data_IF_850791037262
#
_entry.id   IF_850791037262
#
_cell.length_a   1.000
_cell.length_b   1.000
_cell.length_c   1.000
_cell.angle_alpha   90.00
_cell.angle_beta   90.00
_cell.angle_gamma   90.00
#
_symmetry.space_group_name_H-M   'P 1'
#
loop_
_entity.id
_entity.type
_entity.pdbx_description
1 polymer ?
#
# COMPACT_ATOMS: atom_id res chain seq x y z
N UNK A 1 -14.19 27.49 -6.23
CA UNK A 1 -13.25 27.04 -5.44
C UNK A 1 -13.78 25.68 -4.63
N UNK A 2 -13.47 24.63 -5.03
CA UNK A 2 -13.82 23.78 -4.16
C UNK A 2 -12.64 23.35 -3.43
N UNK A 3 -12.77 22.62 -1.98
CA UNK A 3 -11.91 22.17 -0.76
C UNK A 3 -11.57 21.01 -0.65
N UNK A 4 -10.10 20.47 -0.54
CA UNK A 4 -10.56 18.44 -0.70
C UNK A 4 -9.72 18.67 0.89
N UNK A 5 -9.95 17.44 1.42
CA UNK A 5 -9.69 16.93 2.88
C UNK A 5 -8.24 16.72 2.62
N UNK A 6 -7.60 17.44 2.98
CA UNK A 6 -6.32 16.98 3.10
C UNK A 6 -5.23 15.76 4.31
N UNK A 7 -6.55 15.56 4.46
CA UNK A 7 -6.27 14.56 5.72
C UNK A 7 -5.97 13.19 5.37
N UNK A 8 -6.79 12.99 4.20
CA UNK A 8 -6.35 11.61 3.59
C UNK A 8 -4.78 11.55 3.42
N UNK A 9 -3.98 12.59 3.42
CA UNK A 9 -2.58 12.53 3.46
C UNK A 9 -2.26 11.81 4.33
N UNK A 10 -2.86 11.67 5.34
CA UNK A 10 -2.33 11.44 7.14
C UNK A 10 -3.22 10.22 7.09
N UNK A 11 -3.76 9.15 6.21
CA UNK A 11 -3.84 8.00 6.85
C UNK A 11 -2.78 6.94 6.72
N UNK A 12 -3.23 5.76 7.74
CA UNK A 12 -1.64 5.40 7.61
C UNK A 12 -1.32 4.36 6.68
N UNK A 13 -2.12 4.09 5.49
CA UNK A 13 -1.54 3.22 4.32
C UNK A 13 -0.88 4.50 3.23
N UNK A 14 -1.13 5.44 3.70
CA UNK A 14 -0.70 7.19 2.96
C UNK A 14 0.54 7.07 3.52
N UNK A 15 0.94 7.24 4.67
CA UNK A 15 1.72 7.60 5.88
C UNK A 15 3.35 6.33 5.51
N UNK A 16 2.91 5.37 5.56
CA UNK A 16 3.77 3.76 4.93
C UNK A 16 3.97 4.10 3.29
N UNK A 17 3.49 4.68 2.43
CA UNK A 17 3.15 5.00 1.15
C UNK A 17 4.58 6.06 0.94
N UNK A 18 4.71 6.94 1.94
CA UNK A 18 5.41 7.92 1.95
C UNK A 18 7.20 7.59 2.31
N UNK A 19 6.72 6.58 3.33
CA UNK A 19 7.70 5.89 3.84
C UNK A 19 8.79 5.26 3.09
N UNK A 20 8.17 4.45 2.57
CA UNK A 20 8.66 3.34 1.41
C UNK A 20 9.38 4.37 -0.03
N UNK A 21 8.25 5.26 -0.20
CA UNK A 21 9.05 6.18 -1.47
C UNK A 21 10.04 6.98 -0.77
N UNK A 22 10.35 7.58 0.25
CA UNK A 22 11.25 8.67 0.73
C UNK A 22 12.51 8.08 1.88
N UNK A 23 12.19 6.32 1.90
CA UNK A 23 13.46 5.38 2.49
C UNK A 23 14.82 6.03 1.92
N UNK A 24 15.40 6.36 2.75
CA UNK A 24 17.35 6.60 2.78
C UNK A 24 17.99 5.38 2.14
N UNK A 25 18.82 4.90 1.62
CA UNK A 25 19.20 3.77 0.43
C UNK A 25 20.23 3.46 1.14
N UNK A 26 20.37 3.27 2.93
CA UNK A 26 21.38 3.12 3.60
C UNK A 26 21.25 1.83 4.62
N UNK A 27 19.96 0.96 4.08
CA UNK A 27 19.49 -0.25 5.34
C UNK A 27 20.15 -1.42 5.15
N UNK A 28 20.58 -1.45 4.04
CA UNK A 28 21.20 -2.53 3.57
C UNK A 28 22.90 -2.39 4.14
N UNK A 29 23.27 -1.62 4.36
CA UNK A 29 24.65 -1.29 5.11
C UNK A 29 24.81 -1.80 6.33
N UNK A 30 23.82 -2.34 7.11
CA UNK A 30 24.08 -3.04 8.83
C UNK A 30 24.14 -4.31 8.05
N UNK A 31 24.30 -4.85 6.71
CA UNK A 31 24.04 -6.65 6.20
C UNK A 31 25.70 -6.36 5.73
N UNK A 32 26.78 -5.70 6.29
CA UNK A 32 27.76 -5.67 5.41
C UNK A 32 28.46 -6.51 4.91
N UNK A 33 28.39 -8.07 5.83
CA UNK A 33 28.41 -9.49 5.37
C UNK A 33 28.00 -9.89 4.56
N UNK A 34 27.01 -9.53 3.94
CA UNK A 34 26.47 -9.76 2.89
C UNK A 34 26.70 -9.20 1.50
N UNK A 35 27.28 -8.37 1.64
CA UNK A 35 26.93 -7.62 0.43
C UNK A 35 27.31 -7.63 -0.97
N UNK A 36 28.29 -8.84 -0.81
CA UNK A 36 28.59 -9.91 -1.83
C UNK A 36 26.87 -10.37 -3.03
N UNK A 37 26.53 -10.84 -1.52
CA UNK A 37 25.05 -11.14 -2.01
C UNK A 37 23.90 -10.20 -2.21
N UNK A 38 23.65 -9.25 -1.36
CA UNK A 38 23.17 -8.10 -2.16
C UNK A 38 22.95 -7.06 -3.58
N UNK A 39 24.81 -6.97 -3.36
CA UNK A 39 24.74 -6.81 -4.90
C UNK A 39 24.51 -7.72 -6.03
N UNK A 40 24.81 -9.08 -5.66
CA UNK A 40 24.35 -9.86 -7.14
C UNK A 40 22.83 -10.30 -7.12
N UNK A 41 22.03 -9.89 -6.12
CA UNK A 41 20.43 -10.07 -6.51
C UNK A 41 20.36 -8.56 -6.86
N UNK A 42 20.94 -7.25 -6.76
CA UNK A 42 20.53 -6.35 -6.84
C UNK A 42 20.80 -6.03 -8.57
N UNK A 43 22.05 -6.78 -9.11
CA UNK A 43 22.61 -7.72 -10.47
C UNK A 43 21.77 -7.94 -11.42
N UNK A 44 20.97 -9.28 -10.66
CA UNK A 44 19.76 -9.65 -11.08
C UNK A 44 18.55 -9.20 -11.50
N UNK A 45 17.70 -8.34 -10.62
CA UNK A 45 17.23 -7.41 -10.31
C UNK A 45 17.06 -6.19 -11.99
N UNK A 46 18.14 -6.02 -11.86
CA UNK A 46 18.68 -5.02 -12.58
C UNK A 46 17.96 -5.42 -14.58
N UNK A 47 18.38 -6.62 -14.58
CA UNK A 47 17.91 -7.46 -15.93
C UNK A 47 16.43 -7.19 -16.20
N UNK A 48 15.94 -7.12 -14.92
CA UNK A 48 14.47 -6.84 -15.73
C UNK A 48 13.79 -5.39 -15.55
N UNK A 49 14.06 -4.96 -17.53
CA UNK A 49 14.04 -3.72 -17.60
C UNK A 49 12.83 -3.00 -17.07
N UNK A 50 11.50 -3.54 -16.33
CA UNK A 50 10.74 -3.07 -16.07
C UNK A 50 11.32 -2.56 -14.32
N UNK A 51 11.64 -2.98 -13.99
CA UNK A 51 12.05 -2.95 -12.20
C UNK A 51 13.43 -2.08 -12.07
N UNK A 52 14.28 -2.55 -13.25
CA UNK A 52 15.97 -2.05 -12.79
C UNK A 52 16.30 -0.71 -12.50
N UNK A 53 15.30 0.22 -11.95
CA UNK A 53 15.23 1.87 -11.87
C UNK A 53 14.85 1.63 -10.39
N UNK A 54 13.40 0.63 -9.94
CA UNK A 54 13.07 0.77 -8.55
C UNK A 54 14.13 -0.73 -8.10
N UNK A 55 14.69 -1.02 -8.65
CA UNK A 55 15.59 -2.25 -7.65
C UNK A 55 16.56 -1.87 -6.86
N UNK A 56 17.23 -1.29 -6.45
CA UNK A 56 17.81 0.10 -5.45
C UNK A 56 16.70 -0.04 -4.09
N UNK A 57 15.79 0.45 -4.49
CA UNK A 57 14.65 1.29 -3.80
C UNK A 57 14.07 -0.37 -3.33
N UNK A 58 13.64 -1.66 -3.93
CA UNK A 58 12.75 -2.50 -3.59
C UNK A 58 13.47 -3.48 -3.07
N UNK A 59 15.51 -3.54 -2.73
CA UNK A 59 16.46 -4.07 -2.03
C UNK A 59 16.44 -3.45 -0.82
N UNK A 60 16.31 -2.14 -0.65
CA UNK A 60 16.43 -1.50 0.51
C UNK A 60 15.25 -1.52 1.57
N UNK A 61 14.34 -1.69 0.77
CA UNK A 61 12.96 -1.68 2.21
C UNK A 61 13.21 -2.87 2.04
N UNK A 62 13.77 -3.81 2.11
CA UNK A 62 13.80 -5.51 2.13
C UNK A 62 14.84 -5.59 3.41
N UNK A 63 15.95 -4.61 3.30
CA UNK A 63 16.94 -4.64 4.45
C UNK A 63 16.57 -3.99 5.55
N UNK A 64 15.77 -3.10 5.58
CA UNK A 64 15.37 -2.31 6.64
C UNK A 64 14.10 -3.30 7.29
N UNK A 65 13.11 -4.03 6.23
CA UNK A 65 12.15 -5.09 7.05
C UNK A 65 13.25 -6.09 7.96
N UNK A 66 14.37 -6.67 7.04
CA UNK A 66 15.03 -7.47 8.15
C UNK A 66 15.75 -7.14 9.61
N UNK A 67 15.47 -5.39 9.77
CA UNK A 67 16.40 -5.10 10.61
C UNK A 67 15.11 -5.58 12.03
N UNK A 68 13.39 -5.60 12.05
CA UNK A 68 12.89 -5.99 12.85
C UNK A 68 12.78 -6.84 13.44
N UNK A 69 12.70 -7.33 14.55
CA UNK A 69 12.17 -8.62 15.60
C UNK A 69 10.87 -9.45 14.90
N UNK A 70 11.19 -10.70 15.05
CA UNK A 70 10.05 -11.69 14.26
C UNK A 70 8.76 -11.81 15.30
N UNK A 71 9.41 -11.92 16.70
CA UNK A 71 8.16 -11.37 17.46
C UNK A 71 7.50 -9.86 17.51
N UNK A 72 8.40 -8.90 17.10
CA UNK A 72 7.35 -7.77 17.23
C UNK A 72 6.19 -7.90 16.05
N UNK A 73 5.24 -7.40 16.65
CA UNK A 73 3.32 -7.11 15.51
C UNK A 73 3.98 -6.12 14.08
N UNK A 74 5.02 -5.07 14.46
CA UNK A 74 5.51 -4.44 13.39
C UNK A 74 5.99 -5.53 12.19
N UNK A 75 6.47 -6.65 12.49
CA UNK A 75 7.23 -7.28 11.63
C UNK A 75 6.05 -7.99 10.65
N UNK A 76 5.07 -8.65 10.68
CA UNK A 76 3.86 -8.89 10.09
C UNK A 76 3.23 -7.90 8.98
N UNK A 77 2.39 -6.55 10.20
CA UNK A 77 2.29 -5.32 9.38
C UNK A 77 3.45 -4.63 8.39
N UNK A 78 4.50 -4.81 8.90
CA UNK A 78 5.81 -4.33 7.41
C UNK A 78 5.52 -5.46 5.94
N UNK A 79 5.58 -6.55 6.96
CA UNK A 79 5.68 -7.47 5.34
C UNK A 79 4.41 -7.51 4.50
N UNK A 80 3.50 -7.19 5.13
CA UNK A 80 2.11 -7.19 4.88
C UNK A 80 2.18 -5.92 3.81
N UNK A 81 2.30 -4.80 4.03
CA UNK A 81 2.74 -3.35 3.02
C UNK A 81 3.90 -3.44 2.75
N UNK A 82 4.71 -3.93 2.73
CA UNK A 82 5.71 -4.40 1.85
C UNK A 82 5.44 -5.28 -0.01
N UNK A 83 4.37 -6.22 0.83
CA UNK A 83 4.23 -6.97 -0.34
C UNK A 83 3.16 -5.91 -1.58
N UNK A 84 2.28 -5.41 -0.52
CA UNK A 84 1.48 -4.68 -1.92
C UNK A 84 2.29 -3.15 -2.15
N UNK A 85 3.71 -2.58 -1.86
CA UNK A 85 3.89 -2.08 -2.42
C UNK A 85 5.18 -2.43 -3.58
N UNK A 86 5.82 -3.41 -3.12
CA UNK A 86 6.59 -4.19 -4.58
C UNK A 86 5.46 -4.49 -5.60
N UNK A 87 4.32 -5.68 -5.16
CA UNK A 87 3.30 -5.52 -5.74
C UNK A 87 2.94 -4.52 -7.16
N UNK A 88 2.53 -3.56 -5.86
CA UNK A 88 2.56 -1.94 -7.22
C UNK A 88 3.71 -1.78 -8.22
N UNK A 89 4.81 -2.00 -7.49
CA UNK A 89 5.72 -1.65 -8.72
C UNK A 89 5.73 -3.32 -9.97
N UNK A 90 5.32 -4.15 -9.73
CA UNK A 90 5.32 -5.27 -10.74
C UNK A 90 4.05 -5.48 -11.43
N UNK A 91 2.79 -4.95 -10.96
CA UNK A 91 1.42 -5.04 -12.16
C UNK A 91 1.47 -3.72 -12.40
N UNK A 92 2.29 -2.52 -12.48
CA UNK A 92 2.41 -0.86 -12.48
C UNK A 92 3.15 -1.26 -13.77
N UNK A 93 4.33 -1.64 -13.37
CA UNK A 93 5.38 -1.96 -14.82
C UNK A 93 5.36 -2.66 -15.45
N UNK A 94 4.13 -3.65 -15.76
CA UNK A 94 3.58 -5.11 -16.36
C UNK A 94 4.67 -5.60 -16.74
N UNK A 95 5.22 -5.94 -15.95
CA UNK A 95 6.15 -7.48 -15.69
C UNK A 95 5.63 -8.43 -15.99
N UNK A 96 6.63 -9.04 -17.44
CA UNK A 96 5.51 -10.15 -17.57
C UNK A 96 5.49 -11.08 -16.67
N UNK A 97 3.84 -11.91 -16.47
CA UNK A 97 3.86 -12.77 -15.51
C UNK A 97 4.39 -14.11 -15.17
N UNK A 98 5.06 -14.10 -16.45
CA UNK A 98 5.82 -15.46 -16.60
C UNK A 98 7.57 -15.42 -15.54
N UNK A 99 7.59 -14.11 -15.67
CA UNK A 99 8.87 -13.83 -14.76
C UNK A 99 8.81 -13.43 -13.42
N UNK A 100 7.37 -13.25 -12.80
CA UNK A 100 6.67 -12.91 -10.90
C UNK A 100 7.54 -14.25 -10.11
N UNK A 101 7.45 -15.68 -10.70
CA UNK A 101 8.20 -16.50 -10.02
C UNK A 101 9.78 -16.46 -9.52
N UNK A 102 10.25 -15.91 -10.74
CA UNK A 102 11.92 -15.90 -10.87
C UNK A 102 11.90 -14.30 -9.89
N UNK A 103 11.71 -13.45 -10.51
CA UNK A 103 11.70 -12.30 -9.37
C UNK A 103 11.13 -12.55 -7.82
N UNK A 104 10.29 -12.91 -7.74
CA UNK A 104 10.20 -13.57 -6.34
C UNK A 104 10.67 -14.94 -5.54
N UNK A 105 11.75 -15.64 -6.30
CA UNK A 105 12.91 -15.98 -5.74
C UNK A 105 14.12 -15.36 -5.46
N UNK A 106 14.47 -14.20 -6.59
CA UNK A 106 15.31 -13.15 -5.83
C UNK A 106 15.25 -12.57 -4.79
N UNK A 107 13.92 -12.14 -4.90
CA UNK A 107 13.57 -11.54 -2.84
C UNK A 107 13.97 -12.28 -2.18
N UNK A 108 12.93 -13.48 -2.09
CA UNK A 108 13.01 -14.67 -1.13
C UNK A 108 14.65 -15.20 -0.54
N UNK A 109 14.96 -15.27 -2.31
CA UNK A 109 16.91 -15.50 -1.97
C UNK A 109 17.58 -14.23 -0.81
N UNK A 110 16.97 -13.15 -1.28
CA UNK A 110 17.87 -12.05 -0.54
C UNK A 110 17.07 -11.62 0.75
N UNK A 111 15.80 -12.33 0.89
CA UNK A 111 15.38 -11.97 2.63
C UNK A 111 16.28 -13.30 3.45
N UNK A 112 16.29 -14.47 2.63
CA UNK A 112 16.87 -15.87 3.45
C UNK A 112 18.23 -15.46 4.00
N UNK A 113 18.88 -14.47 2.90
CA UNK A 113 20.47 -13.99 3.41
C UNK A 113 20.90 -13.32 4.31
N UNK A 114 19.81 -12.25 4.53
CA UNK A 114 19.68 -11.12 5.43
C UNK A 114 19.22 -11.10 6.60
N UNK A 115 18.47 -11.94 6.70
CA UNK A 115 16.99 -12.30 7.85
C UNK A 115 17.42 -13.60 8.56
N UNK A 116 18.26 -13.17 9.68
CA UNK A 116 18.27 -14.17 10.46
C UNK A 116 17.29 -14.89 11.61
N UNK A 117 17.24 -15.92 12.01
CA UNK A 117 16.13 -16.66 12.49
C UNK A 117 15.23 -15.83 13.67
N UNK A 118 15.83 -14.57 13.87
CA UNK A 118 15.07 -14.26 15.13
C UNK A 118 14.44 -12.97 14.49
N UNK A 119 14.64 -12.25 13.17
CA UNK A 119 14.56 -11.36 12.57
C UNK A 119 13.27 -11.63 11.82
N UNK A 120 12.77 -10.53 11.06
CA UNK A 120 11.62 -10.72 10.47
C UNK A 120 11.85 -11.33 8.63
N UNK A 121 10.84 -12.79 8.29
CA UNK A 121 10.90 -12.96 6.82
C UNK A 121 9.78 -12.86 6.46
N UNK A 122 9.64 -11.43 5.12
CA UNK A 122 8.72 -10.87 4.80
C UNK A 122 8.47 -12.29 3.07
N UNK A 123 7.06 -12.63 3.17
CA UNK A 123 7.09 -13.98 1.87
C UNK A 123 6.37 -13.05 0.77
N UNK A 124 7.36 -12.58 -0.53
CA UNK A 124 6.87 -12.09 -1.48
C UNK A 124 6.44 -13.03 -2.50
N UNK A 125 5.46 -13.63 -2.69
CA UNK A 125 4.49 -14.79 -3.46
C UNK A 125 3.79 -13.96 -4.32
N UNK A 126 4.42 -13.32 -5.91
CA UNK A 126 3.18 -12.70 -6.84
C UNK A 126 2.39 -13.85 -7.67
N UNK A 127 3.18 -15.14 -8.04
CA UNK A 127 2.83 -16.38 -8.93
C UNK A 127 0.92 -16.54 -8.40
N UNK A 128 0.82 -16.76 -9.62
CA UNK A 128 -1.14 -16.89 -9.85
C UNK A 128 -2.14 -16.08 -9.01
N UNK A 129 -1.50 -14.27 -8.99
CA UNK A 129 -2.45 -13.65 -9.04
C UNK A 129 -2.70 -12.56 -9.97
N UNK A 130 -3.41 -12.00 -10.61
CA UNK A 130 -3.73 -11.25 -11.85
C UNK A 130 -3.95 -10.02 -11.43
N UNK A 131 -3.82 -9.14 -12.00
CA UNK A 131 -3.79 -7.38 -11.77
C UNK A 131 -5.01 -6.99 -10.96
N UNK A 132 -5.84 -7.36 -11.12
CA UNK A 132 -7.30 -7.10 -10.64
C UNK A 132 -7.47 -7.69 -9.03
N UNK A 133 -7.34 -9.05 -9.17
CA UNK A 133 -6.61 -9.91 -8.05
C UNK A 133 -6.72 -8.99 -7.27
N UNK A 134 -5.10 -8.51 -7.50
CA UNK A 134 -3.52 -8.15 -6.68
C UNK A 134 -4.52 -6.33 -6.19
N UNK A 135 -5.35 -5.68 -7.20
CA UNK A 135 -5.36 -4.48 -6.81
C UNK A 135 -6.77 -4.31 -5.97
N UNK A 136 -7.49 -5.68 -6.06
CA UNK A 136 -8.88 -6.05 -4.79
C UNK A 136 -8.29 -5.92 -3.41
N UNK A 137 -7.48 -7.08 -3.49
CA UNK A 137 -6.75 -7.18 -2.33
C UNK A 137 -5.65 -6.41 -1.61
N UNK A 138 -5.22 -5.33 -2.30
CA UNK A 138 -4.55 -4.23 -1.90
C UNK A 138 -5.22 -3.21 -1.08
N UNK A 139 -6.48 -2.50 -2.00
CA UNK A 139 -7.38 -2.06 -1.68
C UNK A 139 -7.94 -2.46 -0.52
N UNK A 140 -8.41 -3.47 -0.23
CA UNK A 140 -9.22 -3.84 0.48
C UNK A 140 -8.45 -4.23 2.03
N UNK A 141 -7.14 -4.52 1.86
CA UNK A 141 -5.95 -4.05 3.04
C UNK A 141 -5.86 -2.66 3.36
N UNK A 142 -5.81 -1.77 2.37
CA UNK A 142 -5.31 -0.49 2.75
C UNK A 142 -6.62 0.43 3.77
N UNK A 143 -7.95 0.03 3.08
CA UNK A 143 -9.14 0.07 4.07
C UNK A 143 -9.48 -0.47 5.18
N UNK A 144 -8.86 -1.63 5.59
CA UNK A 144 -8.64 -2.25 6.91
C UNK A 144 -7.94 -1.46 7.55
N UNK A 145 -6.79 -0.95 7.35
CA UNK A 145 -5.45 -0.71 8.01
C UNK A 145 -6.02 0.88 8.58
N UNK A 146 -6.86 1.75 7.73
CA UNK A 146 -6.84 2.88 7.45
C UNK A 146 -8.98 3.23 8.07
N UNK A 147 -9.23 2.16 8.54
CA UNK A 147 -10.60 2.08 9.09
C UNK A 147 -10.35 3.31 10.37
N UNK A 148 -9.90 2.45 11.08
CA UNK A 148 -10.13 3.59 12.51
C UNK A 148 -9.85 4.99 12.73
N UNK A 149 -8.52 5.20 11.39
CA UNK A 149 -8.44 6.65 11.08
C UNK A 149 -9.48 7.12 10.80
N UNK A 150 -10.04 6.56 9.32
CA UNK A 150 -10.78 7.07 8.93
C UNK A 150 -12.07 7.37 9.84
N UNK A 151 -12.26 6.51 11.05
CA UNK A 151 -13.60 6.61 11.87
C UNK A 151 -13.58 7.82 12.93
N UNK A 152 -12.42 7.87 13.02
CA UNK A 152 -11.58 8.75 13.66
C UNK A 152 -11.91 10.55 13.13
N UNK A 153 -11.64 10.67 12.03
CA UNK A 153 -11.89 11.81 11.12
C UNK A 153 -13.50 12.22 10.80
N UNK A 154 -14.12 10.71 10.59
CA UNK A 154 -15.40 11.29 10.67
C UNK A 154 -16.31 11.47 11.74
N UNK A 155 -15.95 10.42 12.99
CA UNK A 155 -15.97 11.45 13.95
C UNK A 155 -16.10 13.00 14.46
N UNK A 156 -15.33 13.48 14.18
CA UNK A 156 -14.30 14.43 14.44
C UNK A 156 -14.85 15.71 13.54
N UNK A 157 -15.30 15.17 12.36
CA UNK A 157 -15.65 16.10 11.04
C UNK A 157 -17.50 16.54 11.30
N UNK A 158 -18.11 15.65 12.83
CA UNK A 158 -19.36 15.22 12.35
C UNK A 158 -19.95 14.39 11.88
N UNK A 159 -19.75 13.89 10.76
CA UNK A 159 -19.66 12.50 9.82
C UNK A 159 -19.85 14.02 8.35
N UNK A 160 -19.25 14.97 8.53
CA UNK A 160 -19.32 15.67 7.12
C UNK A 160 -18.08 15.59 6.39
N UNK A 161 -18.34 15.66 5.02
CA UNK A 161 -16.73 15.11 3.81
C UNK A 161 -17.67 16.23 2.76
N UNK A 162 -16.19 16.39 1.53
CA UNK A 162 -16.52 16.58 0.35
C UNK A 162 -16.36 15.24 -0.32
N UNK A 163 -17.26 15.88 -1.52
CA UNK A 163 -17.92 14.54 -2.55
C UNK A 163 -16.39 13.31 -2.37
N UNK A 164 -14.91 13.90 -2.32
CA UNK A 164 -14.19 13.35 -3.36
C UNK A 164 -13.43 12.74 -1.61
N UNK A 165 -14.14 12.68 -0.56
CA UNK A 165 -13.48 11.53 0.65
C UNK A 165 -14.65 10.75 0.75
N UNK A 166 -16.00 11.34 0.03
CA UNK A 166 -16.88 10.55 -0.02
C UNK A 166 -16.90 9.37 -1.27
N UNK A 167 -16.30 9.49 -2.03
CA UNK A 167 -16.08 8.42 -3.27
C UNK A 167 -14.71 7.60 -2.46
N UNK A 168 -13.93 8.32 -1.87
CA UNK A 168 -12.94 7.28 -1.40
C UNK A 168 -13.34 6.19 -0.76
N UNK A 169 -13.94 6.40 0.39
CA UNK A 169 -14.27 5.82 1.71
C UNK A 169 -15.24 4.81 1.27
N UNK A 170 -16.13 4.87 -0.17
CA UNK A 170 -17.21 3.96 0.01
C UNK A 170 -16.36 3.54 -1.56
N UNK A 171 -15.42 4.16 -2.24
CA UNK A 171 -14.90 2.49 -3.46
C UNK A 171 -14.48 1.91 -2.42
N UNK A 172 -12.95 2.48 -1.42
CA UNK A 172 -12.32 1.44 -0.56
C UNK A 172 -13.27 0.22 -0.22
N UNK A 173 -14.55 0.69 0.77
CA UNK A 173 -15.20 -0.04 1.18
C UNK A 173 -15.76 -1.38 0.41
N UNK A 174 -16.42 -0.80 -0.74
CA UNK A 174 -16.84 -1.80 -1.89
C UNK A 174 -15.99 -2.68 -2.33
N UNK A 175 -14.57 -2.51 -2.51
CA UNK A 175 -13.57 -3.52 -2.39
C UNK A 175 -13.11 -4.19 -1.28
N UNK A 176 -13.25 -3.58 -0.05
CA UNK A 176 -13.00 -4.33 0.95
C UNK A 176 -13.95 -5.36 1.39
N UNK A 177 -15.63 -5.41 0.94
CA UNK A 177 -16.72 -6.00 0.43
C UNK A 177 -16.30 -7.08 -0.09
N UNK A 178 -16.16 -6.62 -1.53
CA UNK A 178 -15.80 -8.10 -2.11
C UNK A 178 -14.52 -8.83 -2.08
N UNK A 179 -13.84 -8.24 -1.47
CA UNK A 179 -12.73 -9.85 -1.31
C UNK A 179 -13.20 -10.19 0.30
N UNK A 180 -13.75 -9.44 0.82
CA UNK A 180 -14.24 -10.32 2.18
C UNK A 180 -15.02 -11.39 1.72
N UNK A 181 -16.15 -11.07 1.03
CA UNK A 181 -17.60 -12.01 0.95
C UNK A 181 -16.87 -13.19 -0.08
N UNK A 182 -15.83 -12.78 -1.17
CA UNK A 182 -15.34 -13.77 -1.83
C UNK A 182 -14.29 -14.79 -0.96
N UNK A 183 -13.62 -14.29 0.31
CA UNK A 183 -13.04 -15.11 0.74
C UNK A 183 -13.75 -15.73 1.93
N UNK A 184 -15.10 -14.96 2.77
CA UNK A 184 -15.96 -15.78 3.56
C UNK A 184 -16.80 -17.47 2.94
N UNK A 185 -17.31 -16.87 1.22
CA UNK A 185 -18.01 -17.86 0.68
C UNK A 185 -17.59 -18.75 0.18
N UNK A 186 -15.90 -17.82 -0.71
CA UNK A 186 -15.37 -19.07 -1.82
C UNK A 186 -13.96 -19.19 -1.46
N UNK A 187 -13.78 -19.71 -0.30
CA UNK A 187 -12.74 -20.50 0.86
C UNK A 187 -11.48 -20.48 -0.56
N UNK A 188 -11.94 -20.82 -1.76
CA UNK A 188 -11.15 -21.61 -2.80
C UNK A 188 -10.41 -21.08 -3.66
N UNK A 189 -10.52 -19.51 -3.71
CA UNK A 189 -10.13 -18.54 -4.77
C UNK A 189 -8.55 -18.79 -3.88
N UNK A 190 -7.71 -18.46 -5.46
CA UNK A 190 -6.23 -18.39 -5.32
C UNK A 190 -5.50 -17.01 -4.56
N UNK A 191 -6.41 -15.53 -4.42
CA UNK A 191 -5.96 -14.51 -3.28
C UNK A 191 -6.69 -15.24 -2.20
N UNK A 192 -7.70 -15.43 -2.14
CA UNK A 192 -8.39 -15.84 -0.24
C UNK A 192 -7.23 -16.63 0.05
N UNK A 193 -6.37 -17.66 -0.48
CA UNK A 193 -5.64 -18.61 -0.06
C UNK A 193 -3.91 -17.70 0.43
N UNK A 194 -4.00 -16.85 -0.32
CA UNK A 194 -2.43 -15.77 -0.37
C UNK A 194 -2.96 -14.55 1.14
N UNK A 195 -4.17 -14.15 1.22
CA UNK A 195 -4.97 -13.31 2.39
C UNK A 195 -5.39 -13.82 3.04
N UNK A 196 -5.27 -15.81 3.23
CA UNK A 196 -5.71 -16.15 4.81
C UNK A 196 -4.49 -16.56 5.28
N UNK A 197 -2.90 -16.76 4.67
CA UNK A 197 -1.31 -16.98 5.51
C UNK A 197 -1.17 -15.46 5.51
N UNK A 198 -1.63 -14.80 5.04
CA UNK A 198 -1.29 -12.97 5.52
C UNK A 198 -1.73 -12.29 6.67
N UNK A 199 -2.53 -12.15 6.70
CA UNK A 199 -3.52 -11.29 7.70
C UNK A 199 -4.90 -11.88 7.78
N UNK A 200 -4.89 -12.20 9.04
CA UNK A 200 -6.86 -12.54 9.30
C UNK A 200 -7.85 -11.94 8.99
N UNK A 201 -7.35 -10.16 8.73
CA UNK A 201 -8.58 -9.54 8.65
C UNK A 201 -9.65 -9.73 8.06
N UNK A 202 -10.01 -10.60 7.21
CA UNK A 202 -10.91 -11.42 6.13
C UNK A 202 -11.66 -12.77 7.09
N UNK A 203 -10.94 -12.96 8.00
CA UNK A 203 -11.74 -13.67 8.88
C UNK A 203 -12.42 -13.66 10.27
N UNK A 204 -12.30 -12.47 10.24
CA UNK A 204 -13.06 -11.20 11.99
C UNK A 204 -13.91 -11.05 11.37
N UNK A 205 -14.66 -10.65 12.83
CA UNK A 205 -16.09 -9.79 12.43
C UNK A 205 -15.77 -8.63 10.82
N UNK A 206 -17.09 -8.52 10.05
CA UNK A 206 -17.21 -7.27 8.97
C UNK A 206 -17.12 -6.23 9.56
N UNK A 207 -16.01 -5.29 8.79
CA UNK A 207 -16.05 -3.93 9.34
C UNK A 207 -17.39 -3.30 8.85
N UNK A 208 -18.15 -2.61 9.09
CA UNK A 208 -19.38 -2.14 8.76
C UNK A 208 -18.93 -1.05 7.78
N UNK A 209 -19.90 -0.11 6.89
CA UNK A 209 -19.45 0.58 5.88
C UNK A 209 -19.70 2.39 6.52
N UNK A 210 -18.69 2.90 6.31
CA UNK A 210 -18.53 3.90 6.59
C UNK A 210 -19.62 5.00 5.54
N UNK A 211 -20.10 5.94 6.18
CA UNK A 211 -21.08 7.02 5.31
C UNK A 211 -20.65 8.64 5.88
N UNK A 212 -20.78 9.53 5.08
CA UNK A 212 -20.77 10.77 5.42
C UNK A 212 -21.85 11.57 4.90
N UNK A 213 -22.03 12.63 5.64
CA UNK A 213 -23.33 13.61 4.56
C UNK A 213 -21.90 14.33 4.14
N UNK A 214 -22.16 14.49 2.10
CA UNK A 214 -21.61 15.43 1.42
C UNK A 214 -22.07 16.94 1.89
N UNK A 215 -20.93 18.25 2.34
CA UNK A 215 -20.96 19.36 2.51
C UNK A 215 -21.48 20.50 1.15
N UNK A 216 -22.97 20.64 1.57
CA UNK A 216 -23.23 21.53 0.07
C UNK A 216 -22.86 22.87 0.15
N UNK A 217 -22.95 23.74 1.58
CA UNK A 217 -22.63 25.21 1.30
C UNK A 217 -21.26 25.57 2.17
N UNK A 218 -20.92 26.76 2.22
CA UNK A 218 -19.24 27.41 2.57
C UNK A 218 -19.22 27.68 4.26
N UNK A 219 -20.80 27.75 4.62
CA UNK A 219 -20.88 28.30 6.11
C UNK A 219 -20.42 26.77 6.86
N UNK A 220 -20.99 25.10 6.28
CA UNK A 220 -20.61 24.17 7.05
C UNK A 220 -19.08 23.81 6.84
N UNK A 221 -18.35 24.31 5.33
CA UNK A 221 -16.70 24.21 5.36
C UNK A 221 -16.23 25.16 7.01
N UNK A 222 -16.56 26.44 7.24
CA UNK A 222 -16.40 27.44 7.91
C UNK A 222 -16.13 26.57 9.49
N UNK A 223 -17.28 25.95 9.65
CA UNK A 223 -17.63 25.33 11.39
C UNK A 223 -16.52 24.17 11.39
N UNK A 224 -15.91 23.62 10.13
CA UNK A 224 -14.89 22.26 10.08
C UNK A 224 -13.51 22.96 10.34
N UNK A 225 -13.72 24.27 10.36
CA UNK A 225 -12.36 24.68 10.23
C UNK A 225 -11.66 25.40 11.75
N UNK A 226 -11.34 24.24 12.52
CA UNK A 226 -10.75 24.67 14.14
C UNK A 226 -9.23 23.97 14.14
N UNK A 227 -8.33 24.36 15.00
CA UNK A 227 -7.26 24.06 14.71
C UNK A 227 -6.57 22.80 15.30
N UNK A 228 -6.14 22.02 13.75
CA UNK A 228 -5.92 20.78 13.74
C UNK A 228 -6.11 20.61 12.58
N UNK A 229 -6.68 21.06 11.41
CA UNK A 229 -7.21 20.70 10.08
C UNK A 229 -6.04 21.14 9.08
N UNK A 230 -6.24 20.15 8.35
CA UNK A 230 -5.81 20.19 7.04
C UNK A 230 -6.43 20.35 5.69
N UNK A 231 -7.42 21.40 5.81
CA UNK A 231 -7.89 21.39 4.12
C UNK A 231 -7.11 21.80 3.28
N UNK A 232 -6.98 21.31 1.68
CA UNK A 232 -5.84 21.71 0.60
C UNK A 232 -7.39 22.73 -0.01
N UNK A 233 -6.42 23.59 -1.01
CA UNK A 233 -7.32 23.98 -1.87
C UNK A 233 -7.32 23.44 -3.13
N UNK A 234 -7.94 22.88 -3.67
CA UNK A 234 -8.00 22.07 -5.18
C UNK A 234 -7.35 22.89 -5.73
N UNK A 235 -6.62 22.66 -6.61
CA UNK A 235 -5.98 23.19 -7.23
C UNK A 235 -6.64 22.58 -9.23
N UNK A 236 -7.71 23.21 -9.16
CA UNK A 236 -8.16 22.48 -10.90
C UNK A 236 -6.93 22.99 -11.97
N UNK A 237 -5.88 22.10 -12.28
CA UNK A 237 -5.17 22.11 -13.23
C UNK A 237 -6.21 21.97 -14.88
N UNK A 238 -5.94 23.45 -15.46
CA UNK A 238 -6.15 23.59 -16.42
C UNK A 238 -5.19 23.23 -17.55
N UNK A 239 -5.57 21.78 -17.81
CA UNK A 239 -4.52 21.19 -18.86
C UNK A 239 -5.21 22.01 -19.83
N UNK A 240 -4.12 23.40 -20.42
CA UNK A 240 -4.06 23.65 -21.83
C UNK A 240 -3.00 23.00 -22.80
N UNK A 241 -3.35 22.19 -23.41
CA UNK A 241 -2.62 21.68 -24.18
C UNK A 241 -1.36 22.57 -25.19
N UNK A 242 -0.48 21.70 -25.44
CA UNK A 242 0.06 22.28 -26.79
C UNK A 242 -0.93 22.28 -28.11
N UNK A 243 -0.72 23.06 -29.24
CA UNK A 243 0.27 23.71 -29.96
C UNK A 243 -1.12 24.26 -30.97
N UNK A 244 -0.55 25.71 -32.06
CA UNK A 244 0.96 25.09 -32.53
C UNK A 244 1.72 26.38 -33.28
N UNK A 245 2.78 26.13 -33.74
CA UNK A 245 3.88 26.72 -34.73
C UNK A 245 3.30 28.67 -34.93
N UNK A 246 4.78 29.22 -34.85
CA UNK A 246 4.93 29.82 -36.12
C UNK A 246 6.31 30.02 -35.82
#
# INVERSE_FOLDING_TARGET
MSRSFGDLLYLPSKLVSKEFDNLENNYCSLHFDKDDIIEQIKSNLKLYHQIRNDTDKIVNVICKASTIDVDNPECTERCNYLYYRIGDIFFDKLINVDLFSKVSDELRTLMDSISSRFKCKCNFTFTNVNKDDFNDMKEAYFYYKDYEKNKALLQHYNYLCDDGYNTYIKRAFQKYDKVYEACKNENSKTHCNKLKNKDSIYLGEKLPEMTCRIIENSSQYQALSSPGFHLEHSQETLANASTPKS
#
